data_IF_810188484196
#
_entry.id   IF_810188484196
#
_cell.length_a   1.000
_cell.length_b   1.000
_cell.length_c   1.000
_cell.angle_alpha   90.00
_cell.angle_beta   90.00
_cell.angle_gamma   90.00
#
_symmetry.space_group_name_H-M   'P 1'
#
loop_
_entity.id
_entity.type
_entity.pdbx_description
1 polymer ?
#
# COMPACT_ATOMS: atom_id res chain seq x y z
N UNK A 1 5.59 40.29 7.35
CA UNK A 1 4.28 39.09 7.83
C UNK A 1 5.04 37.90 7.59
N UNK A 2 4.92 37.04 8.81
CA UNK A 2 4.83 35.30 8.49
C UNK A 2 3.99 34.95 7.67
N UNK A 3 4.53 34.32 6.47
CA UNK A 3 3.13 33.58 6.18
C UNK A 3 3.01 32.26 7.50
N UNK A 4 1.81 32.29 7.05
CA UNK A 4 0.90 30.97 8.28
C UNK A 4 1.79 29.82 7.42
N UNK A 5 2.52 29.10 8.32
CA UNK A 5 3.07 27.28 7.36
C UNK A 5 1.78 26.66 7.46
N UNK A 6 1.35 26.02 6.42
CA UNK A 6 0.27 25.32 6.20
C UNK A 6 1.14 24.17 7.14
N UNK A 7 0.02 23.49 7.47
CA UNK A 7 0.14 22.46 8.08
C UNK A 7 -0.73 21.16 7.99
N UNK A 8 -1.58 21.21 7.55
CA UNK A 8 -3.23 20.41 7.49
C UNK A 8 -3.69 21.44 5.98
N UNK A 9 -4.66 20.05 5.94
CA UNK A 9 -5.58 20.51 4.94
C UNK A 9 -6.57 21.57 4.43
N UNK A 10 -6.99 21.91 5.70
CA UNK A 10 -7.76 22.92 6.28
C UNK A 10 -6.64 24.13 6.20
N UNK A 11 -5.69 24.44 6.61
CA UNK A 11 -5.08 25.66 5.87
C UNK A 11 -4.63 26.05 4.23
N UNK A 12 -5.25 24.83 3.73
CA UNK A 12 -5.34 25.48 2.33
C UNK A 12 -6.03 26.30 2.03
N UNK A 13 -5.74 26.97 1.12
CA UNK A 13 -6.35 28.46 0.88
C UNK A 13 -7.10 27.88 0.30
N UNK A 14 -8.96 28.41 0.56
CA UNK A 14 -9.94 28.29 0.10
C UNK A 14 -11.10 26.64 0.40
N UNK A 15 -10.17 26.34 0.83
CA UNK A 15 -10.79 25.11 2.15
C UNK A 15 -11.52 25.25 3.24
N UNK A 16 -12.67 25.52 2.69
CA UNK A 16 -13.88 25.27 4.04
C UNK A 16 -14.19 24.57 4.76
N UNK A 17 -15.10 24.12 5.75
CA UNK A 17 -15.46 22.86 6.43
C UNK A 17 -16.37 21.57 5.00
N UNK A 18 -17.25 22.00 4.59
CA UNK A 18 -17.81 21.47 3.38
C UNK A 18 -16.42 21.05 2.66
N UNK A 19 -15.41 21.41 1.84
CA UNK A 19 -14.48 20.91 0.93
C UNK A 19 -13.77 20.20 1.86
N UNK A 20 -13.39 20.25 3.52
CA UNK A 20 -12.70 19.64 4.01
C UNK A 20 -13.48 18.14 4.20
N UNK A 21 -14.49 18.23 4.14
CA UNK A 21 -15.45 16.71 4.09
C UNK A 21 -15.22 16.28 2.68
N UNK A 22 -15.62 16.66 1.81
CA UNK A 22 -15.36 16.13 0.63
C UNK A 22 -14.05 15.84 0.16
N UNK A 23 -12.61 16.25 0.96
CA UNK A 23 -11.26 15.74 0.64
C UNK A 23 -11.19 14.73 2.13
N UNK A 24 -11.85 14.58 2.71
CA UNK A 24 -11.88 13.72 3.96
C UNK A 24 -12.33 12.40 3.43
N UNK A 25 -13.38 12.44 3.08
CA UNK A 25 -14.65 11.74 2.54
C UNK A 25 -13.97 10.95 1.25
N UNK A 26 -13.09 11.44 0.74
CA UNK A 26 -12.48 10.55 -0.39
C UNK A 26 -10.52 10.25 0.01
N UNK A 27 -11.01 9.99 1.10
CA UNK A 27 -9.46 9.71 1.41
C UNK A 27 -8.33 11.00 1.59
N UNK A 28 -8.60 11.81 1.23
CA UNK A 28 -7.56 13.06 1.13
C UNK A 28 -7.23 13.89 2.77
N UNK A 29 -6.68 13.38 3.33
CA UNK A 29 -6.75 14.41 4.57
C UNK A 29 -5.49 14.24 4.67
N UNK A 30 -4.26 14.18 4.15
CA UNK A 30 -2.88 15.03 4.32
C UNK A 30 -2.95 16.24 3.12
N UNK A 31 -1.76 16.55 3.14
CA UNK A 31 -1.03 17.56 2.35
C UNK A 31 -0.67 16.55 0.80
N UNK A 32 0.21 15.72 1.66
CA UNK A 32 0.71 14.50 0.54
C UNK A 32 -0.38 14.06 -0.38
N UNK A 33 -1.39 13.53 0.48
CA UNK A 33 -2.42 13.15 -0.50
C UNK A 33 -3.11 13.66 -1.51
N UNK A 34 -3.45 15.04 -1.54
CA UNK A 34 -3.56 15.93 -2.31
C UNK A 34 -2.09 16.02 -3.50
N UNK A 35 -1.11 16.25 -2.70
CA UNK A 35 -0.41 16.85 -3.39
C UNK A 35 0.37 15.88 -4.59
N UNK A 36 0.35 14.46 -4.68
CA UNK A 36 0.59 13.71 -5.20
C UNK A 36 -0.33 12.99 -6.71
N UNK A 37 -1.89 13.64 -6.45
CA UNK A 37 -2.69 13.51 -7.16
C UNK A 37 -2.55 14.38 -8.85
N UNK A 38 -3.14 14.22 -9.48
CA UNK A 38 -3.36 15.18 -10.90
C UNK A 38 -4.82 15.89 -10.66
N UNK A 39 -4.78 16.74 -11.29
CA UNK A 39 -6.32 17.75 -11.04
C UNK A 39 -7.51 17.09 -11.24
N UNK A 40 -7.40 15.99 -12.38
CA UNK A 40 -8.94 15.23 -12.86
C UNK A 40 -9.00 14.11 -12.31
N UNK A 41 -7.88 13.28 -11.01
CA UNK A 41 -8.41 12.73 -10.31
C UNK A 41 -8.89 13.27 -9.28
N UNK A 42 -8.43 13.85 -8.43
CA UNK A 42 -8.73 14.84 -7.07
C UNK A 42 -10.19 15.20 -7.56
N UNK A 43 -10.45 15.85 -9.12
CA UNK A 43 -11.88 16.11 -9.20
C UNK A 43 -13.05 15.29 -9.20
N UNK A 44 -12.68 14.19 -10.18
CA UNK A 44 -13.29 13.08 -10.12
C UNK A 44 -13.76 12.71 -8.46
N UNK A 45 -12.51 12.24 -7.83
CA UNK A 45 -12.72 11.72 -6.45
C UNK A 45 -13.83 12.46 -5.58
N UNK A 46 -13.43 13.83 -5.95
CA UNK A 46 -14.41 14.69 -4.24
C UNK A 46 -14.90 15.13 -5.08
N UNK A 47 -15.36 16.24 -6.78
CA UNK A 47 -16.57 16.46 -6.83
C UNK A 47 -16.27 18.12 -7.07
N UNK A 48 -15.01 18.31 -6.67
CA UNK A 48 -14.51 19.76 -6.47
C UNK A 48 -13.92 20.12 -7.94
N UNK A 49 -14.30 21.17 -8.28
CA UNK A 49 -13.90 21.75 -9.96
C UNK A 49 -12.71 21.65 -9.56
N UNK A 50 -12.02 21.29 -10.94
CA UNK A 50 -11.01 21.07 -11.62
C UNK A 50 -9.96 22.20 -11.37
N UNK A 51 -10.11 23.28 -11.41
CA UNK A 51 -9.47 24.58 -11.36
C UNK A 51 -8.79 24.88 -9.81
N UNK A 52 -10.32 24.69 -9.02
CA UNK A 52 -10.08 24.63 -7.59
C UNK A 52 -8.95 23.21 -7.46
N UNK A 53 -9.48 22.52 -7.38
CA UNK A 53 -8.26 20.75 -7.06
C UNK A 53 -6.85 21.18 -7.64
N UNK A 54 -6.46 21.90 -8.84
CA UNK A 54 -5.15 22.64 -9.33
C UNK A 54 -4.74 23.60 -8.01
N UNK A 55 -5.32 24.24 -7.89
CA UNK A 55 -5.05 25.26 -6.52
C UNK A 55 -4.74 24.45 -5.59
N UNK A 56 -5.06 23.83 -4.73
CA UNK A 56 -4.88 23.18 -3.56
C UNK A 56 -3.71 21.79 -3.79
N UNK A 57 -3.93 21.58 -5.25
CA UNK A 57 -2.64 20.32 -5.62
C UNK A 57 -1.06 20.98 -5.63
N UNK A 58 -1.09 22.35 -6.11
CA UNK A 58 -0.20 23.56 -6.09
C UNK A 58 0.45 24.03 -4.40
N UNK A 59 -0.30 24.57 -4.13
CA UNK A 59 -0.08 24.60 -2.19
C UNK A 59 0.33 23.57 -1.36
N UNK A 60 -0.41 22.40 -1.63
CA UNK A 60 -0.63 21.06 -0.89
C UNK A 60 1.35 20.78 -1.43
N UNK A 61 1.66 20.69 -2.73
CA UNK A 61 3.36 20.25 -2.81
C UNK A 61 3.99 21.21 -2.39
N UNK A 62 3.66 22.14 -2.48
CA UNK A 62 4.29 23.66 -1.97
C UNK A 62 5.02 23.58 -0.33
N UNK A 63 3.86 23.49 0.45
CA UNK A 63 3.65 23.27 1.61
C UNK A 63 4.23 22.13 2.24
N UNK A 64 4.29 20.64 1.65
CA UNK A 64 4.87 18.96 1.94
C UNK A 64 5.82 18.91 1.30
N UNK A 65 6.48 20.01 0.32
CA UNK A 65 7.92 19.88 -0.37
C UNK A 65 7.78 18.51 -1.56
N UNK A 66 6.35 18.51 -1.95
CA UNK A 66 6.14 17.19 -2.65
C UNK A 66 7.09 17.90 -4.19
N UNK A 67 8.10 16.80 -4.79
CA UNK A 67 8.15 17.08 -6.03
C UNK A 67 9.54 17.59 -5.99
N UNK A 68 9.91 18.26 -5.18
CA UNK A 68 11.41 19.05 -4.73
C UNK A 68 12.58 17.96 -5.25
N UNK A 69 13.52 18.58 -6.12
CA UNK A 69 14.85 17.34 -5.94
C UNK A 69 15.66 17.51 -4.72
N UNK A 70 15.61 16.18 -4.41
CA UNK A 70 16.77 15.93 -3.43
C UNK A 70 18.23 15.09 -3.97
N UNK A 71 18.80 15.86 -2.63
CA UNK A 71 20.45 14.86 -3.28
C UNK A 71 20.18 13.90 -3.02
N UNK A 72 21.01 12.82 -3.31
CA UNK A 72 21.21 11.38 -2.93
C UNK A 72 22.03 11.26 -1.44
N UNK A 73 21.97 11.89 -1.43
CA UNK A 73 22.43 11.93 0.85
C UNK A 73 21.41 12.28 1.10
N UNK A 74 20.36 13.08 1.17
CA UNK A 74 19.53 13.24 1.48
C UNK A 74 17.99 12.52 1.04
N UNK A 75 18.40 11.72 0.15
CA UNK A 75 17.31 10.62 -0.12
C UNK A 75 18.08 9.25 0.26
N UNK A 76 19.22 9.26 0.90
CA UNK A 76 20.11 8.04 1.71
C UNK A 76 19.26 8.46 3.26
N UNK A 77 19.03 9.95 3.64
CA UNK A 77 18.35 10.35 5.05
C UNK A 77 17.08 9.60 4.92
N UNK A 78 16.04 10.06 4.16
CA UNK A 78 14.48 9.49 3.95
C UNK A 78 14.44 8.16 3.83
N UNK A 79 15.50 7.70 3.18
CA UNK A 79 15.36 5.96 3.29
C UNK A 79 15.79 5.40 4.52
N UNK A 80 16.19 6.09 5.04
CA UNK A 80 16.51 5.22 6.92
C UNK A 80 15.40 5.22 7.86
N UNK A 81 13.74 5.20 6.82
CA UNK A 81 12.62 4.94 7.82
C UNK A 81 12.01 4.08 7.12
N UNK A 82 13.26 3.43 5.84
CA UNK A 82 12.57 1.56 5.28
C UNK A 82 12.90 1.14 5.89
N UNK A 83 11.34 0.39 6.34
CA UNK A 83 11.73 -1.03 6.92
C UNK A 83 11.97 -2.16 5.92
N UNK A 84 12.47 -3.18 6.55
CA UNK A 84 12.78 -4.88 6.00
C UNK A 84 12.43 -5.44 6.69
N UNK A 85 11.21 -6.37 6.19
CA UNK A 85 11.01 -7.59 6.25
C UNK A 85 12.13 -9.02 6.26
N UNK A 86 11.87 -9.57 7.23
CA UNK A 86 12.61 -10.57 6.74
C UNK A 86 11.62 -11.81 6.15
N UNK A 87 12.42 -12.91 5.61
CA UNK A 87 11.62 -14.01 4.77
C UNK A 87 11.94 -15.43 6.24
N UNK A 88 12.87 -15.18 7.08
CA UNK A 88 13.19 -15.92 8.12
C UNK A 88 14.10 -17.12 7.10
N UNK A 89 14.58 -16.68 5.61
CA UNK A 89 15.79 -17.21 5.40
C UNK A 89 16.59 -16.03 5.19
N UNK A 90 18.06 -16.66 5.78
CA UNK A 90 19.25 -15.62 5.52
C UNK A 90 19.50 -15.13 4.25
N UNK A 91 19.75 -16.44 3.89
CA UNK A 91 20.22 -16.48 2.19
C UNK A 91 19.26 -15.75 1.49
N UNK A 92 18.19 -15.52 1.43
CA UNK A 92 17.21 -14.96 0.81
C UNK A 92 17.05 -13.45 1.47
N UNK A 93 16.89 -13.34 2.48
CA UNK A 93 17.18 -11.65 2.72
C UNK A 93 18.18 -10.96 2.64
N UNK A 94 19.31 -11.85 2.89
CA UNK A 94 20.84 -11.46 1.99
C UNK A 94 20.93 -10.94 0.27
N UNK A 95 19.77 -11.67 -0.60
CA UNK A 95 20.11 -11.55 -1.47
C UNK A 95 18.58 -10.32 -1.95
N UNK A 96 17.82 -10.15 -1.34
CA UNK A 96 17.18 -9.46 -0.95
C UNK A 96 17.85 -7.74 -0.91
N UNK A 97 19.20 -7.42 0.09
CA UNK A 97 19.72 -6.65 0.29
C UNK A 97 19.17 -6.32 1.65
N UNK A 98 18.70 -7.76 2.73
CA UNK A 98 18.08 -7.47 4.26
C UNK A 98 16.93 -7.51 4.44
N UNK A 99 15.89 -7.96 3.18
CA UNK A 99 14.34 -8.40 3.44
C UNK A 99 13.55 -7.63 2.62
N UNK A 100 12.43 -8.28 2.61
CA UNK A 100 11.32 -7.29 1.79
C UNK A 100 11.46 -6.07 2.13
N UNK A 101 11.52 -4.57 1.10
CA UNK A 101 11.42 -3.58 1.65
C UNK A 101 9.83 -2.39 1.96
N UNK A 102 9.75 -1.96 2.71
CA UNK A 102 8.65 -1.20 2.83
C UNK A 102 8.86 -0.44 2.04
N UNK A 103 7.27 0.70 1.60
CA UNK A 103 7.79 1.94 0.95
C UNK A 103 8.11 1.29 -0.58
N UNK A 104 7.74 0.37 -1.30
CA UNK A 104 8.51 -0.48 -2.42
C UNK A 104 7.10 -1.41 -2.71
N UNK A 105 6.90 -1.91 -3.40
CA UNK A 105 6.13 -3.21 -4.59
C UNK A 105 7.57 -4.14 -4.82
N UNK A 106 7.31 -5.27 -3.84
CA UNK A 106 8.48 -6.43 -4.36
C UNK A 106 7.35 -7.81 -4.50
N UNK A 107 7.47 -7.68 -6.09
CA UNK A 107 6.87 -9.48 -7.00
C UNK A 107 7.64 -11.03 -7.13
N UNK A 108 6.77 -11.72 -6.44
CA UNK A 108 7.54 -12.82 -6.73
C UNK A 108 7.13 -13.28 -7.74
N UNK A 109 7.26 -14.05 -8.69
CA UNK A 109 7.03 -14.47 -9.65
C UNK A 109 7.45 -16.03 -9.65
N UNK A 110 7.36 -16.52 -10.36
CA UNK A 110 7.38 -18.42 -11.00
C UNK A 110 6.68 -19.26 -11.33
N UNK A 111 7.07 -20.91 -11.59
CA UNK A 111 5.79 -21.80 -12.13
C UNK A 111 5.02 -22.04 -11.01
N UNK A 112 3.98 -22.61 -10.94
CA UNK A 112 3.39 -23.49 -10.68
C UNK A 112 3.68 -24.32 -9.18
N UNK A 113 3.15 -24.29 -8.12
CA UNK A 113 3.82 -25.11 -7.19
C UNK A 113 5.39 -24.51 -6.73
N UNK A 114 6.13 -23.28 -7.27
CA UNK A 114 7.50 -22.71 -6.51
C UNK A 114 7.42 -22.41 -5.12
N UNK A 115 6.33 -22.00 -4.64
CA UNK A 115 6.29 -21.57 -2.64
C UNK A 115 6.04 -19.98 -3.08
N UNK A 116 5.32 -19.45 -3.63
CA UNK A 116 5.22 -17.88 -4.01
C UNK A 116 4.14 -17.65 -3.09
N UNK A 117 2.34 -18.55 -3.19
CA UNK A 117 1.72 -18.43 -1.79
C UNK A 117 2.58 -18.98 -0.49
N UNK A 118 3.23 -19.59 -0.25
CA UNK A 118 3.87 -20.09 1.00
C UNK A 118 4.85 -18.80 1.44
N UNK A 119 5.22 -18.30 0.94
CA UNK A 119 6.14 -17.07 0.83
C UNK A 119 5.45 -15.81 1.08
N UNK A 120 4.39 -15.68 0.49
CA UNK A 120 3.62 -14.92 1.36
C UNK A 120 2.69 -14.88 2.34
N UNK A 121 2.06 -16.13 2.98
CA UNK A 121 1.93 -16.27 3.81
C UNK A 121 2.86 -16.25 5.42
N UNK A 122 4.07 -16.45 5.12
CA UNK A 122 5.33 -16.83 6.23
C UNK A 122 5.76 -14.75 5.96
N UNK A 123 5.62 -14.41 5.11
CA UNK A 123 6.08 -12.68 5.01
C UNK A 123 4.57 -12.36 6.13
N UNK A 124 3.65 -12.82 5.88
CA UNK A 124 2.16 -12.29 6.99
C UNK A 124 2.60 -12.65 8.35
N UNK A 125 3.31 -13.75 8.72
CA UNK A 125 3.62 -14.24 10.27
C UNK A 125 4.43 -13.24 10.68
N UNK A 126 5.38 -13.17 9.76
CA UNK A 126 7.07 -12.01 10.00
C UNK A 126 6.52 -10.56 10.03
N UNK A 127 5.63 -9.92 9.57
CA UNK A 127 5.48 -8.69 9.94
C UNK A 127 5.23 -8.21 10.77
N UNK A 128 4.52 -9.36 11.69
CA UNK A 128 3.95 -9.05 12.74
C UNK A 128 4.88 -8.99 14.37
N UNK A 129 6.19 -9.68 13.76
CA UNK A 129 7.45 -10.39 14.69
C UNK A 129 7.51 -8.50 14.91
N UNK A 130 8.55 -8.03 16.06
CA UNK A 130 9.16 -7.24 16.57
C UNK A 130 10.20 -6.76 15.71
N UNK A 131 10.52 -5.15 15.25
CA UNK A 131 11.49 -4.52 14.87
C UNK A 131 12.88 -5.15 14.33
N UNK A 132 13.32 -5.62 15.97
CA UNK A 132 14.32 -6.02 16.13
C UNK A 132 14.49 -7.73 15.66
N UNK A 133 13.65 -8.24 15.77
CA UNK A 133 13.35 -9.67 15.16
C UNK A 133 13.47 -9.76 13.29
N UNK A 134 13.16 -8.30 13.05
CA UNK A 134 13.15 -8.13 11.24
C UNK A 134 11.80 -8.57 10.89
N UNK A 135 11.05 -8.15 11.80
CA UNK A 135 9.50 -8.03 11.38
C UNK A 135 9.15 -6.63 11.28
N UNK A 136 7.94 -6.33 11.19
CA UNK A 136 7.45 -4.59 10.91
C UNK A 136 6.71 -4.42 12.30
N UNK A 137 6.09 -4.93 13.41
CA UNK A 137 5.61 -5.17 14.47
C UNK A 137 4.21 -4.72 13.98
N UNK A 138 3.19 -4.95 12.98
CA UNK A 138 2.45 -4.51 12.34
C UNK A 138 1.32 -5.62 12.06
N UNK A 139 0.18 -4.99 11.56
CA UNK A 139 -0.95 -5.94 11.39
C UNK A 139 -1.10 -6.27 9.63
N UNK A 140 -1.72 -7.53 9.47
CA UNK A 140 -1.27 -7.44 7.60
C UNK A 140 -2.52 -8.08 7.21
N UNK A 141 -3.18 -7.24 5.78
CA UNK A 141 -3.79 -7.30 5.06
C UNK A 141 -3.28 -8.06 3.86
N UNK A 142 -4.08 -9.11 3.23
CA UNK A 142 -4.47 -10.00 2.25
C UNK A 142 -5.79 -9.91 1.10
N UNK A 143 -5.56 -9.55 -0.15
CA UNK A 143 -6.11 -10.19 -1.08
C UNK A 143 -5.82 -11.32 -1.87
N UNK A 144 -6.78 -12.04 -1.55
CA UNK A 144 -7.04 -13.35 -2.06
C UNK A 144 -7.71 -13.86 -2.99
N UNK A 145 -7.02 -13.77 -4.50
CA UNK A 145 -7.84 -14.05 -6.14
C UNK A 145 -7.84 -15.21 -6.00
N UNK A 146 -7.07 -16.31 -5.75
CA UNK A 146 -6.95 -17.63 -6.11
C UNK A 146 -8.03 -18.54 -4.81
N UNK A 147 -8.54 -17.79 -3.72
CA UNK A 147 -9.00 -18.79 -2.33
C UNK A 147 -8.01 -19.74 -1.93
N UNK A 148 -6.75 -19.44 -1.95
CA UNK A 148 -5.66 -20.13 -1.49
C UNK A 148 -5.42 -20.01 -0.17
N UNK A 149 -5.52 -19.00 0.73
CA UNK A 149 -5.37 -18.21 1.88
C UNK A 149 -5.89 -20.20 3.03
N UNK A 150 -5.06 -20.49 3.80
CA UNK A 150 -5.46 -21.23 4.68
C UNK A 150 -4.58 -21.19 6.18
N UNK A 151 -5.74 -20.74 6.97
CA UNK A 151 -5.43 -20.63 8.31
C UNK A 151 -4.56 -21.62 9.25
N UNK A 152 -4.66 -23.14 8.71
CA UNK A 152 -3.96 -24.00 9.36
C UNK A 152 -1.81 -23.99 8.78
N UNK A 153 -1.61 -23.21 7.74
CA UNK A 153 -0.54 -23.17 7.32
C UNK A 153 0.04 -21.79 8.38
N UNK A 154 -0.94 -20.89 8.64
CA UNK A 154 -0.42 -20.12 9.35
C UNK A 154 -0.32 -20.24 11.28
N UNK A 155 -1.07 -21.57 11.32
CA UNK A 155 -0.48 -21.91 12.81
C UNK A 155 0.37 -22.89 12.46
N UNK A 156 0.88 -23.42 11.76
CA UNK A 156 1.98 -24.51 11.79
C UNK A 156 3.22 -22.93 11.68
N UNK A 157 3.18 -22.05 10.75
CA UNK A 157 4.25 -21.03 10.79
C UNK A 157 4.79 -20.56 12.05
N UNK A 158 3.29 -19.88 12.55
CA UNK A 158 3.17 -19.55 14.03
C UNK A 158 4.28 -20.25 15.25
N UNK A 159 3.63 -21.59 15.18
CA UNK A 159 4.18 -22.54 16.28
C UNK A 159 6.02 -22.47 15.88
N UNK A 160 5.66 -22.62 14.95
CA UNK A 160 7.74 -22.24 14.22
C UNK A 160 8.50 -21.72 14.95
N UNK A 161 7.96 -20.65 15.24
CA UNK A 161 8.72 -19.02 15.61
C UNK A 161 7.97 -19.13 16.87
N UNK A 162 7.84 -19.79 17.99
CA UNK A 162 7.36 -19.99 18.70
C UNK A 162 6.21 -18.59 19.51
N UNK A 163 5.12 -18.29 18.47
CA UNK A 163 4.11 -17.13 18.26
C UNK A 163 2.93 -18.20 19.02
N UNK A 164 2.54 -17.39 19.45
CA UNK A 164 0.90 -18.01 19.86
C UNK A 164 -0.30 -17.84 18.22
N UNK A 165 -0.75 -18.93 17.66
CA UNK A 165 -1.50 -18.99 16.58
C UNK A 165 -2.16 -18.28 16.71
N UNK A 166 -3.47 -17.75 17.59
CA UNK A 166 -4.75 -17.32 17.47
C UNK A 166 -4.27 -15.89 17.44
N UNK A 167 -3.33 -15.12 18.13
CA UNK A 167 -2.69 -14.03 18.10
C UNK A 167 -2.63 -13.10 16.34
N UNK A 168 -1.94 -14.44 16.17
CA UNK A 168 -0.92 -13.88 14.75
C UNK A 168 -2.42 -13.90 14.06
N UNK A 169 -3.34 -14.75 14.34
CA UNK A 169 -4.40 -15.18 13.29
C UNK A 169 -5.29 -14.16 13.31
N UNK A 170 -5.65 -13.42 14.67
CA UNK A 170 -6.61 -12.09 14.62
C UNK A 170 -5.87 -11.14 14.38
N UNK A 171 -4.63 -10.65 13.77
CA UNK A 171 -3.81 -9.98 13.28
C UNK A 171 -3.60 -9.67 11.80
N UNK A 172 -4.41 -11.38 10.94
CA UNK A 172 -3.96 -10.94 9.68
C UNK A 172 -5.57 -10.95 9.10
N UNK A 173 -5.92 -9.73 8.29
CA UNK A 173 -7.29 -9.43 7.64
C UNK A 173 -7.08 -10.18 6.06
N UNK A 174 -7.98 -11.18 5.88
CA UNK A 174 -7.90 -11.96 4.44
C UNK A 174 -9.25 -11.22 4.12
N UNK A 175 -9.06 -10.57 2.49
CA UNK A 175 -10.68 -10.49 1.90
C UNK A 175 -9.95 -11.21 0.02
N UNK A 176 -11.16 -11.66 -0.04
CA UNK A 176 -11.02 -12.90 -1.39
C UNK A 176 -11.72 -11.77 -2.40
N UNK A 177 -10.87 -11.81 -3.60
CA UNK A 177 -11.77 -10.88 -4.46
C UNK A 177 -11.67 -11.88 -5.47
N UNK A 178 -12.99 -11.97 -5.90
CA UNK A 178 -13.61 -12.86 -7.23
C UNK A 178 -13.50 -11.98 -8.68
N UNK A 179 -13.13 -10.69 -9.15
CA UNK A 179 -12.77 -10.10 -10.12
C UNK A 179 -11.81 -8.68 -9.73
N UNK A 180 -11.11 -8.69 -11.04
CA UNK A 180 -10.23 -7.14 -11.29
C UNK A 180 -10.96 -6.04 -10.69
N UNK A 181 -11.82 -5.94 -10.24
CA UNK A 181 -12.78 -4.25 -9.92
C UNK A 181 -12.43 -4.92 -8.40
N UNK A 182 -13.35 -6.15 -8.29
CA UNK A 182 -13.02 -5.93 -6.56
C UNK A 182 -11.75 -5.60 -5.84
N UNK A 183 -10.72 -6.68 -6.44
CA UNK A 183 -9.44 -6.44 -6.49
C UNK A 183 -8.90 -5.15 -6.20
N UNK A 184 -9.23 -4.59 -6.87
CA UNK A 184 -8.60 -2.67 -6.69
C UNK A 184 -9.53 -2.28 -6.03
N UNK A 185 -10.67 -2.30 -5.81
CA UNK A 185 -11.67 -1.76 -4.36
C UNK A 185 -11.17 -2.51 -2.93
N UNK A 186 -10.24 -3.87 -3.18
CA UNK A 186 -9.77 -3.88 -1.66
C UNK A 186 -9.05 -3.07 -1.05
N UNK A 187 -8.00 -2.86 -2.29
CA UNK A 187 -6.74 -1.69 -1.63
C UNK A 187 -7.23 -0.33 -1.24
N UNK A 188 -8.46 0.18 -1.39
CA UNK A 188 -9.49 1.46 -1.05
C UNK A 188 -9.66 0.88 0.70
N UNK A 189 -10.30 0.06 1.21
CA UNK A 189 -10.97 -1.01 2.13
C UNK A 189 -9.74 -1.00 3.16
N UNK A 190 -8.26 -1.81 2.35
CA UNK A 190 -7.47 -1.33 3.14
C UNK A 190 -6.61 -0.31 3.77
N UNK A 191 -6.88 0.62 2.74
CA UNK A 191 -6.05 2.04 3.17
C UNK A 191 -7.18 2.92 4.03
N UNK A 192 -8.42 2.10 4.36
CA UNK A 192 -9.54 2.88 5.10
C UNK A 192 -9.31 2.14 6.50
N UNK A 193 -8.62 0.71 6.39
CA UNK A 193 -8.98 0.42 7.56
C UNK A 193 -7.11 0.69 8.32
N UNK A 194 -6.55 0.95 7.32
CA UNK A 194 -5.05 1.49 8.01
C UNK A 194 -4.96 2.43 8.67
N UNK A 195 -6.01 3.26 8.70
CA UNK A 195 -6.41 4.26 8.92
C UNK A 195 -6.43 4.29 11.23
N UNK A 196 -6.68 3.07 11.16
CA UNK A 196 -7.30 2.78 12.31
C UNK A 196 -6.54 1.44 12.90
N UNK A 197 -5.94 1.20 11.92
CA UNK A 197 -5.10 -0.22 12.44
C UNK A 197 -3.55 -0.04 11.83
N UNK A 198 -2.70 -0.97 12.55
CA UNK A 198 -1.41 -0.54 12.18
C UNK A 198 -0.75 -1.61 10.94
N UNK A 199 -1.46 -1.41 9.74
CA UNK A 199 -1.15 -2.02 8.29
C UNK A 199 0.23 -2.29 7.86
N UNK A 200 1.05 -2.70 8.20
CA UNK A 200 2.33 -2.54 7.61
C UNK A 200 2.70 -3.93 6.60
N UNK A 201 2.13 -4.70 5.55
CA UNK A 201 1.97 -5.38 5.10
C UNK A 201 0.75 -5.38 4.19
N UNK A 202 0.84 -5.44 2.89
CA UNK A 202 -0.53 -6.25 2.27
C UNK A 202 -0.24 -6.89 0.72
N UNK A 203 -0.15 -8.45 1.44
CA UNK A 203 0.07 -9.28 0.31
C UNK A 203 -1.19 -9.33 -1.01
N UNK A 204 -0.91 -9.75 -1.96
CA UNK A 204 -1.71 -9.88 -3.14
C UNK A 204 -1.43 -11.07 -3.96
N UNK A 205 -2.34 -12.13 -3.76
CA UNK A 205 -2.13 -13.25 -4.71
C UNK A 205 -3.35 -13.56 -5.30
N UNK A 206 -3.50 -13.91 -6.35
CA UNK A 206 -2.48 -13.34 -7.53
C UNK A 206 -2.27 -11.75 -8.19
N UNK A 207 -1.95 -10.98 -8.40
CA UNK A 207 -2.32 -9.65 -8.47
C UNK A 207 -2.42 -10.09 -10.10
N UNK A 208 -2.32 -10.92 -11.39
CA UNK A 208 -2.54 -10.90 -12.41
C UNK A 208 -3.42 -11.82 -12.92
N UNK A 209 -4.27 -12.19 -11.91
CA UNK A 209 -4.42 -13.77 -12.01
C UNK A 209 -6.39 -12.94 -12.77
N UNK A 210 -6.91 -13.03 -11.96
CA UNK A 210 -7.93 -11.92 -12.12
C UNK A 210 -8.29 -11.16 -13.44
N UNK A 211 -7.42 -10.40 -13.90
CA UNK A 211 -7.07 -9.24 -15.18
C UNK A 211 -6.86 -10.18 -16.23
N UNK A 212 -6.01 -11.26 -15.80
CA UNK A 212 -5.67 -12.22 -17.55
C UNK A 212 -7.38 -12.94 -17.64
N UNK A 213 -8.27 -13.16 -16.49
CA UNK A 213 -9.54 -14.16 -16.74
C UNK A 213 -10.44 -13.00 -17.49
N UNK A 214 -10.68 -11.77 -17.14
CA UNK A 214 -11.34 -10.93 -17.65
C UNK A 214 -11.39 -10.23 -19.33
N UNK A 215 -9.54 -9.89 -19.55
CA UNK A 215 -9.35 -8.99 -20.71
C UNK A 215 -8.60 -10.29 -21.82
N UNK A 216 -9.27 -11.07 -22.40
CA UNK A 216 -9.47 -12.21 -22.86
C UNK A 216 -9.08 -11.40 -23.85
N UNK A 217 -7.86 -11.93 -25.16
CA UNK A 217 -7.34 -11.51 -26.23
C UNK A 217 -6.45 -10.50 -26.53
N UNK A 218 -6.13 -9.92 -27.64
CA UNK A 218 -5.47 -8.90 -28.31
C UNK A 218 -5.61 -7.78 -28.00
N UNK A 219 -7.37 -7.69 -28.35
CA UNK A 219 -8.05 -6.48 -28.46
C UNK A 219 -8.34 -5.40 -27.15
N UNK A 220 -8.23 -6.50 -26.20
CA UNK A 220 -7.72 -5.79 -24.79
C UNK A 220 -6.80 -5.68 -24.05
N UNK A 221 -5.68 -5.78 -24.80
CA UNK A 221 -4.22 -5.81 -24.19
C UNK A 221 -4.14 -4.49 -23.19
N UNK A 222 -4.57 -3.27 -24.02
CA UNK A 222 -4.26 -1.92 -23.92
C UNK A 222 -5.19 -1.48 -22.75
N UNK A 223 -6.42 -2.35 -22.41
CA UNK A 223 -7.14 -1.96 -20.91
C UNK A 223 -6.61 -2.45 -20.22
N UNK A 224 -6.44 -4.12 -19.95
CA UNK A 224 -5.85 -4.57 -19.39
C UNK A 224 -4.90 -3.90 -18.77
N UNK A 225 -3.87 -3.44 -19.43
CA UNK A 225 -2.32 -2.71 -18.80
C UNK A 225 -2.58 -1.46 -18.09
N UNK A 226 -3.45 -0.72 -18.67
CA UNK A 226 -4.16 0.46 -17.72
C UNK A 226 -4.87 0.25 -16.87
N UNK A 227 -5.38 -0.94 -16.64
CA UNK A 227 -5.59 -1.16 -15.35
C UNK A 227 -5.07 -1.86 -14.35
N UNK A 228 -3.70 -2.45 -14.50
CA UNK A 228 -3.42 -3.04 -14.02
C UNK A 228 -1.94 -2.11 -13.14
N UNK A 229 -2.07 -1.25 -14.22
CA UNK A 229 -0.83 -0.02 -14.10
C UNK A 229 -1.40 0.87 -13.23
N UNK A 230 -2.74 0.76 -13.03
CA UNK A 230 -4.03 2.03 -11.72
C UNK A 230 -3.86 0.86 -10.64
N UNK A 231 -3.76 -0.11 -10.46
CA UNK A 231 -4.01 -1.00 -10.24
C UNK A 231 -2.17 -0.62 -8.94
N UNK A 232 -1.72 -0.77 -9.83
CA UNK A 232 -0.01 -0.94 -8.96
C UNK A 232 0.43 0.51 -8.54
N UNK A 233 0.12 1.77 -9.32
CA UNK A 233 -0.21 2.82 -8.63
C UNK A 233 -0.51 2.91 -7.11
N UNK A 234 -1.97 2.33 -6.79
CA UNK A 234 -2.73 2.66 -5.66
C UNK A 234 -1.65 1.89 -4.64
N UNK A 235 -1.21 0.09 -5.04
CA UNK A 235 -0.28 -0.11 -4.56
C UNK A 235 0.42 0.36 -3.95
N UNK A 236 1.45 1.40 -4.91
CA UNK A 236 3.00 1.75 -4.04
C UNK A 236 2.19 3.27 -3.25
N UNK A 237 1.26 3.78 -3.50
CA UNK A 237 0.64 4.38 -2.89
C UNK A 237 0.32 4.28 -1.15
N UNK A 238 -0.09 3.14 -1.31
CA UNK A 238 -0.19 2.37 0.00
C UNK A 238 0.93 2.18 0.83
N UNK A 239 1.95 1.96 0.17
CA UNK A 239 3.19 0.94 0.69
C UNK A 239 3.59 2.52 1.22
N UNK A 240 4.08 3.77 0.43
CA UNK A 240 4.49 5.01 0.62
C UNK A 240 3.75 5.57 1.86
N UNK A 241 2.49 5.26 2.05
CA UNK A 241 1.48 6.22 2.93
C UNK A 241 1.63 5.57 4.29
N UNK A 242 1.57 4.20 4.27
CA UNK A 242 1.72 3.69 5.77
C UNK A 242 3.16 3.16 5.82
N UNK A 243 4.01 3.27 5.29
CA UNK A 243 5.56 2.68 5.64
C UNK A 243 5.21 1.45 5.30
N UNK A 244 4.29 0.49 4.65
CA UNK A 244 4.15 -1.18 4.56
C UNK A 244 4.66 -1.37 3.36
N UNK A 245 4.44 -3.07 3.90
CA UNK A 245 5.83 -3.87 2.55
C UNK A 245 4.22 -4.21 1.91
#
# INVERSE_FOLDING_TARGET
MSEAKIKNVTDLTGVGPSIADKLNDAGYDTLEAIGTQSPGELSSATGIGKDTCTKFIIEARKAADIGAFLTGTQLMEKRATVGKLTTSSSTFDELLGGGVETQSITEFYGPYGSGKTQLILQLAVNAQLPVEEGGLGGEVAIIDTENTFRPERIISMAKALDLDPDEVLGRIHVGRAYNSHQQMLMVEKVSEMAKERPIKMLGVDSLTGAFRAEYIGRGNLAERQGKISAHMKELARFGDLYNAA
#
